data_IF_171754253949
#
_entry.id   IF_171754253949
#
_cell.length_a   1.000
_cell.length_b   1.000
_cell.length_c   1.000
_cell.angle_alpha   90.00
_cell.angle_beta   90.00
_cell.angle_gamma   90.00
#
_symmetry.space_group_name_H-M   'P 1'
#
loop_
_entity.id
_entity.type
_entity.pdbx_description
1 polymer ?
#
# COMPACT_ATOMS: atom_id res chain seq x y z
N UNK A 1 20.58 54.55 42.46
CA UNK A 1 20.78 53.31 43.24
C UNK A 1 20.59 52.68 42.10
N UNK A 2 21.52 51.89 41.25
CA UNK A 2 21.18 51.00 39.99
C UNK A 2 20.23 49.65 40.26
N UNK A 3 19.63 49.40 39.51
CA UNK A 3 19.54 47.92 39.02
C UNK A 3 19.29 47.62 37.86
N UNK A 4 19.97 46.95 36.74
CA UNK A 4 19.96 46.60 35.58
C UNK A 4 19.41 45.24 35.02
N UNK A 5 17.88 45.32 34.94
CA UNK A 5 17.34 44.25 34.59
C UNK A 5 17.84 43.46 33.70
N UNK A 6 18.01 42.84 33.19
CA UNK A 6 19.24 41.82 32.12
C UNK A 6 18.12 40.79 31.87
N UNK A 7 16.65 40.97 31.24
CA UNK A 7 15.56 40.10 30.64
C UNK A 7 16.22 38.95 29.73
N UNK A 8 16.75 38.17 29.81
CA UNK A 8 17.41 37.43 28.46
C UNK A 8 15.99 36.64 28.07
N UNK A 9 15.57 36.83 27.05
CA UNK A 9 14.40 36.50 26.30
C UNK A 9 15.13 35.08 26.15
N UNK A 10 14.56 33.87 26.37
CA UNK A 10 15.16 32.42 25.95
C UNK A 10 13.98 32.13 24.38
N UNK A 11 14.78 32.35 23.54
CA UNK A 11 14.29 31.73 22.09
C UNK A 11 14.32 30.10 22.34
N UNK A 12 13.05 29.38 22.79
CA UNK A 12 12.51 27.99 22.77
C UNK A 12 12.50 27.73 20.83
N UNK A 13 13.67 27.32 19.94
CA UNK A 13 13.49 27.23 19.01
C UNK A 13 13.03 25.23 18.77
N UNK A 14 11.48 25.63 18.83
CA UNK A 14 11.02 24.02 18.27
C UNK A 14 11.40 23.66 17.35
N UNK A 15 12.04 22.75 17.27
CA UNK A 15 12.69 22.24 16.28
C UNK A 15 11.62 21.27 15.45
N UNK A 16 10.62 22.23 14.56
CA UNK A 16 9.51 21.19 13.89
C UNK A 16 10.62 20.12 12.95
N UNK A 17 10.41 18.85 13.36
CA UNK A 17 10.88 17.64 12.59
C UNK A 17 9.59 17.72 12.00
N UNK A 18 9.87 18.47 10.87
CA UNK A 18 9.10 17.76 9.33
C UNK A 18 9.64 16.39 8.65
N UNK A 19 8.74 15.53 9.78
CA UNK A 19 8.61 14.00 8.89
C UNK A 19 8.00 13.89 7.98
N UNK A 20 8.67 14.21 7.03
CA UNK A 20 8.21 14.40 5.20
C UNK A 20 7.43 13.29 5.28
N UNK A 21 5.97 13.07 5.50
CA UNK A 21 5.37 12.11 5.20
C UNK A 21 5.48 11.92 3.64
N UNK A 22 6.34 10.65 3.18
CA UNK A 22 6.49 10.04 2.23
C UNK A 22 5.19 9.63 1.89
N UNK A 23 4.52 10.07 0.66
CA UNK A 23 3.29 9.56 0.19
C UNK A 23 4.05 8.27 -0.24
N UNK A 24 3.74 7.36 0.23
CA UNK A 24 4.21 5.96 -0.05
C UNK A 24 3.01 5.79 -1.36
N UNK A 25 3.84 6.01 -2.54
CA UNK A 25 3.52 5.87 -3.91
C UNK A 25 3.68 4.04 -4.41
N UNK A 26 1.71 3.93 -4.03
CA UNK A 26 1.88 2.40 -4.20
C UNK A 26 2.56 1.88 -5.84
N UNK A 27 2.84 0.64 -5.39
CA UNK A 27 3.24 0.10 -6.66
C UNK A 27 2.47 -0.22 -7.81
N UNK A 28 2.00 0.24 -9.00
CA UNK A 28 1.11 0.13 -9.99
C UNK A 28 1.63 -0.56 -11.18
N UNK A 29 0.71 -1.76 -11.47
CA UNK A 29 0.71 -2.85 -12.60
C UNK A 29 0.56 -1.78 -13.84
N UNK A 30 1.00 -1.52 -14.51
CA UNK A 30 1.06 -0.99 -15.76
C UNK A 30 0.10 -1.64 -17.14
N UNK A 31 -1.06 -0.96 -17.41
CA UNK A 31 -1.56 -2.13 -18.73
C UNK A 31 -0.87 -1.29 -20.14
N UNK A 32 -0.46 -1.75 -20.89
CA UNK A 32 -0.23 -1.04 -22.08
C UNK A 32 0.02 -2.17 -23.13
N UNK A 33 -0.21 -1.64 -24.56
CA UNK A 33 0.44 -2.52 -25.37
C UNK A 33 0.81 -3.40 -25.77
N UNK A 34 2.00 -3.61 -24.71
CA UNK A 34 2.80 -5.03 -24.91
C UNK A 34 1.82 -5.82 -24.46
N UNK A 35 2.12 -6.80 -24.83
CA UNK A 35 1.38 -8.52 -24.62
C UNK A 35 2.58 -9.88 -23.88
N UNK A 36 3.71 -9.39 -23.91
CA UNK A 36 4.52 -10.11 -23.47
C UNK A 36 4.44 -10.44 -21.36
N UNK A 37 4.39 -11.55 -21.14
CA UNK A 37 4.48 -11.97 -20.09
C UNK A 37 5.37 -11.04 -18.96
N UNK A 38 4.90 -10.25 -17.97
CA UNK A 38 5.26 -9.69 -17.16
C UNK A 38 4.81 -11.01 -15.29
N UNK A 39 6.17 -10.30 -15.07
CA UNK A 39 6.54 -10.90 -13.31
C UNK A 39 6.09 -9.89 -12.68
N UNK A 40 4.75 -9.41 -12.11
CA UNK A 40 4.34 -8.54 -11.31
C UNK A 40 4.66 -8.56 -9.62
N UNK A 41 5.80 -9.65 -9.03
CA UNK A 41 5.82 -10.01 -7.59
C UNK A 41 6.53 -8.90 -7.30
N UNK A 42 7.42 -8.13 -7.69
CA UNK A 42 8.13 -7.08 -6.65
C UNK A 42 6.92 -5.86 -7.03
N UNK A 43 5.78 -5.77 -7.19
CA UNK A 43 4.64 -4.70 -7.46
C UNK A 43 3.45 -5.48 -6.19
N UNK A 44 3.65 -6.52 -5.92
CA UNK A 44 3.01 -6.47 -4.80
C UNK A 44 3.47 -6.66 -3.40
N UNK A 45 2.46 -5.60 -2.79
CA UNK A 45 3.12 -5.64 -1.24
C UNK A 45 1.97 -6.53 -0.47
N UNK A 46 2.49 -6.62 1.05
CA UNK A 46 1.43 -7.65 1.81
C UNK A 46 1.78 -7.10 3.12
N UNK A 47 1.15 -7.78 3.78
CA UNK A 47 0.57 -7.66 5.68
C UNK A 47 0.23 -8.51 5.75
N UNK A 48 0.57 -8.98 7.04
CA UNK A 48 0.10 -9.82 7.77
C UNK A 48 -1.56 -9.36 8.43
N UNK A 49 -2.59 -10.75 8.20
CA UNK A 49 -4.06 -10.24 8.30
C UNK A 49 -4.02 -10.58 9.93
N UNK A 50 -5.12 -9.66 10.24
CA UNK A 50 -5.33 -9.52 11.94
C UNK A 50 -6.76 -10.26 11.95
N UNK A 51 -7.50 -10.03 12.56
CA UNK A 51 -8.68 -10.72 13.27
C UNK A 51 -10.00 -10.01 12.62
N UNK A 52 -9.48 -8.65 12.60
CA UNK A 52 -10.78 -7.85 12.15
C UNK A 52 -11.32 -7.07 10.62
N UNK A 53 -10.37 -7.38 9.49
CA UNK A 53 -10.61 -7.68 8.52
C UNK A 53 -10.29 -8.63 7.67
N UNK A 54 -11.59 -9.97 7.93
CA UNK A 54 -11.21 -11.32 7.04
C UNK A 54 -12.13 -11.62 5.53
N UNK A 55 -11.48 -11.48 4.91
CA UNK A 55 -12.53 -11.91 3.64
C UNK A 55 -13.14 -10.44 2.85
N UNK A 56 -13.65 -10.67 1.60
CA UNK A 56 -13.79 -9.70 0.78
C UNK A 56 -15.19 -8.65 1.18
N UNK A 57 -15.37 -8.61 1.89
CA UNK A 57 -16.91 -7.95 2.28
C UNK A 57 -16.32 -6.31 2.34
N UNK A 58 -16.91 -5.32 1.47
CA UNK A 58 -16.83 -4.00 1.13
C UNK A 58 -16.01 -3.33 2.39
N UNK A 59 -16.78 -3.55 3.92
CA UNK A 59 -15.78 -2.84 4.49
C UNK A 59 -15.45 -3.22 5.38
N UNK A 60 -14.67 -4.33 4.95
CA UNK A 60 -13.11 -4.84 4.99
C UNK A 60 -12.24 -4.22 4.25
N UNK A 61 -12.50 -3.99 3.03
CA UNK A 61 -11.67 -3.92 1.42
C UNK A 61 -11.43 -2.05 2.31
N UNK A 62 -12.60 -1.75 2.26
CA UNK A 62 -12.24 -0.35 2.93
C UNK A 62 -11.17 0.22 3.98
N UNK A 63 -11.62 -1.18 5.04
CA UNK A 63 -10.84 -0.80 6.22
C UNK A 63 -9.06 -0.93 6.18
N UNK A 64 -9.09 -1.63 5.11
CA UNK A 64 -7.91 -2.14 4.54
C UNK A 64 -7.36 -0.80 3.55
N UNK A 65 -7.78 -0.17 3.37
CA UNK A 65 -7.17 1.02 2.25
C UNK A 65 -6.01 1.98 3.44
N UNK A 66 -5.82 2.56 4.76
CA UNK A 66 -5.35 3.14 5.71
C UNK A 66 -4.27 2.67 6.06
N UNK A 67 -4.02 0.94 5.86
CA UNK A 67 -3.00 1.08 6.35
C UNK A 67 -2.01 0.68 6.08
N UNK A 68 -0.95 0.15 6.78
CA UNK A 68 0.50 0.01 6.79
C UNK A 68 0.70 -0.75 5.69
N UNK A 69 1.46 -1.37 4.36
CA UNK A 69 1.70 -2.50 3.56
C UNK A 69 3.11 -2.51 3.78
N UNK A 70 3.37 -3.62 3.65
CA UNK A 70 4.91 -4.29 3.13
C UNK A 70 5.27 -4.32 1.37
N UNK A 71 6.41 -3.67 1.14
CA UNK A 71 6.69 -3.82 -0.34
C UNK A 71 7.76 -5.27 -0.31
N UNK A 72 7.74 -5.77 -1.39
CA UNK A 72 8.78 -7.29 -1.68
C UNK A 72 9.35 -6.59 -3.17
N UNK A 73 11.08 -6.63 -2.47
CA UNK A 73 11.81 -6.37 -3.59
C UNK A 73 12.57 -7.55 -4.43
N UNK A 74 11.77 -9.01 -4.59
CA UNK A 74 12.18 -10.43 -5.12
C UNK A 74 11.18 -10.50 -6.24
N UNK A 75 11.45 -11.42 -7.03
CA UNK A 75 10.96 -11.68 -8.39
C UNK A 75 9.65 -13.07 -8.18
N UNK A 76 9.88 -13.38 -6.62
CA UNK A 76 8.97 -14.44 -6.40
C UNK A 76 8.50 -13.58 -4.28
N UNK A 77 7.10 -14.01 -4.38
CA UNK A 77 6.34 -13.58 -3.59
C UNK A 77 6.86 -14.51 -1.64
N UNK A 78 7.24 -13.86 -1.27
CA UNK A 78 7.72 -14.77 -0.23
C UNK A 78 7.15 -14.23 1.63
N UNK A 79 6.08 -14.84 1.60
CA UNK A 79 5.53 -14.39 3.25
C UNK A 79 5.57 -15.33 4.37
N UNK A 80 5.42 -15.03 5.47
CA UNK A 80 6.05 -16.08 6.97
C UNK A 80 4.32 -16.16 7.14
N UNK A 81 4.20 -17.63 7.00
CA UNK A 81 3.04 -17.78 7.37
C UNK A 81 2.60 -17.82 8.75
N UNK A 82 1.05 -17.58 9.21
CA UNK A 82 0.85 -16.56 10.22
C UNK A 82 -0.68 -17.79 10.45
N UNK A 83 -1.01 -17.69 11.58
CA UNK A 83 -2.28 -18.38 12.26
C UNK A 83 -3.49 -17.62 11.47
N UNK A 84 -3.68 -16.65 10.76
CA UNK A 84 -4.35 -15.94 10.35
C UNK A 84 -4.30 -15.66 9.12
N UNK A 85 -3.19 -16.07 8.46
CA UNK A 85 -2.87 -15.79 6.93
C UNK A 85 -2.40 -14.21 6.94
N UNK A 86 -2.40 -13.74 5.16
CA UNK A 86 -1.84 -12.54 4.74
C UNK A 86 -2.58 -12.10 3.60
N UNK A 87 -2.48 -10.55 3.97
CA UNK A 87 -3.35 -10.21 2.83
C UNK A 87 -2.36 -10.02 1.76
N UNK A 88 -2.60 -9.87 -0.04
CA UNK A 88 -1.57 -8.90 -0.71
C UNK A 88 -2.38 -8.42 -1.47
N UNK A 89 -1.67 -7.27 -2.03
CA UNK A 89 -2.72 -6.21 -3.13
C UNK A 89 -1.22 -5.83 -3.51
N UNK A 90 -2.18 -5.44 -5.03
CA UNK A 90 -1.49 -4.35 -6.49
C UNK A 90 -2.54 -4.15 -6.82
N UNK A 91 -1.87 -2.79 -7.18
CA UNK A 91 -2.71 -1.61 -8.02
C UNK A 91 -2.67 -2.23 -9.76
N UNK A 92 -3.76 -2.23 -10.50
CA UNK A 92 -3.60 -2.18 -11.69
C UNK A 92 -4.20 -0.74 -12.39
N UNK A 93 -2.96 -0.20 -13.37
CA UNK A 93 -3.93 0.78 -14.19
C UNK A 93 -3.83 0.44 -15.59
N UNK A 94 -4.80 0.68 -16.27
CA UNK A 94 -4.66 1.34 -18.02
C UNK A 94 -4.28 1.93 -18.22
N UNK A 95 -3.30 2.05 -18.92
CA UNK A 95 -2.43 3.06 -19.34
C UNK A 95 -2.96 3.68 -20.80
N UNK A 96 -4.01 2.42 -21.22
CA UNK A 96 -3.92 2.99 -22.96
C UNK A 96 -5.26 3.63 -22.78
N UNK A 97 -6.02 4.07 -24.01
CA UNK A 97 -7.45 4.62 -24.11
C UNK A 97 -8.35 3.50 -24.48
N UNK A 98 -7.89 2.56 -25.01
CA UNK A 98 -8.37 1.28 -25.45
C UNK A 98 -8.84 0.16 -24.05
N UNK A 99 -9.87 -0.25 -24.33
CA UNK A 99 -9.71 -1.37 -23.18
C UNK A 99 -8.85 -2.51 -23.31
N UNK A 100 -8.16 -2.88 -22.15
CA UNK A 100 -6.53 -3.79 -22.19
C UNK A 100 -7.90 -5.20 -21.44
N UNK A 101 -7.18 -6.21 -22.47
CA UNK A 101 -7.74 -7.61 -21.47
C UNK A 101 -6.02 -8.01 -21.51
N UNK A 102 -6.32 -8.61 -20.08
CA UNK A 102 -5.18 -9.09 -19.48
C UNK A 102 -5.67 -10.75 -18.90
N UNK A 103 -4.54 -11.37 -18.57
CA UNK A 103 -4.65 -13.03 -17.63
C UNK A 103 -3.83 -12.71 -16.42
N UNK A 104 -4.64 -12.41 -15.66
CA UNK A 104 -3.95 -12.84 -13.78
C UNK A 104 -3.58 -14.27 -13.73
N UNK A 105 -2.41 -14.40 -13.72
CA UNK A 105 -2.06 -16.06 -13.48
C UNK A 105 -1.05 -15.60 -11.40
N UNK A 106 -2.09 -16.11 -10.90
CA UNK A 106 -1.68 -16.81 -9.22
C UNK A 106 -1.49 -18.00 -9.06
N UNK A 107 0.15 -17.95 -8.52
CA UNK A 107 0.38 -19.76 -7.86
C UNK A 107 0.65 -19.87 -6.22
N UNK A 108 0.17 -20.49 -5.49
CA UNK A 108 0.68 -20.61 -4.52
C UNK A 108 0.67 -22.35 -4.13
N UNK A 109 1.24 -22.19 -2.65
CA UNK A 109 2.40 -23.65 -2.05
C UNK A 109 1.47 -23.36 -0.67
N UNK A 110 0.63 -24.76 -0.57
CA UNK A 110 0.16 -25.16 0.54
C UNK A 110 -0.25 -23.86 1.27
N UNK A 111 -1.18 -23.29 0.78
CA UNK A 111 -2.39 -22.37 1.20
C UNK A 111 -4.12 -22.98 0.92
N UNK A 112 -4.60 -23.37 2.04
CA UNK A 112 -5.96 -23.86 1.57
C UNK A 112 -6.97 -23.03 1.00
N UNK A 113 -6.78 -21.78 1.79
CA UNK A 113 -7.75 -21.28 1.51
C UNK A 113 -7.34 -19.75 0.92
N UNK A 114 -7.88 -19.75 -0.50
CA UNK A 114 -7.35 -18.12 -1.24
C UNK A 114 -8.90 -17.37 -1.58
N UNK A 115 -8.98 -15.65 -1.46
CA UNK A 115 -9.85 -14.68 -1.42
C UNK A 115 -9.45 -14.25 -2.89
N UNK A 116 -9.67 -13.31 -3.85
CA UNK A 116 -9.60 -12.56 -4.44
C UNK A 116 -10.04 -11.39 -4.94
N UNK A 117 -10.17 -10.65 -4.07
CA UNK A 117 -11.05 -9.23 -3.68
C UNK A 117 -10.59 -7.82 -4.93
N UNK A 118 -11.40 -7.35 -5.73
CA UNK A 118 -11.24 -6.25 -6.27
C UNK A 118 -12.27 -5.02 -5.99
N UNK A 119 -11.38 -3.67 -5.83
CA UNK A 119 -12.53 -2.30 -6.10
C UNK A 119 -12.04 -1.70 -7.18
N UNK A 120 -12.73 -1.08 -7.59
CA UNK A 120 -12.38 0.14 -8.66
C UNK A 120 -12.59 1.14 -7.94
N UNK A 121 -11.76 1.84 -8.15
CA UNK A 121 -11.11 3.06 -7.89
C UNK A 121 -11.50 4.20 -8.83
N UNK A 122 -12.20 4.97 -8.70
CA UNK A 122 -12.85 5.72 -9.50
C UNK A 122 -12.58 6.89 -9.64
N UNK A 123 -11.60 7.93 -10.12
CA UNK A 123 -10.85 9.01 -9.99
C UNK A 123 -11.85 10.19 -10.72
N UNK A 124 -12.80 10.50 -9.60
CA UNK A 124 -13.80 11.29 -9.16
C UNK A 124 -13.89 11.31 -7.41
N UNK A 125 -13.87 11.65 -6.88
CA UNK A 125 -13.79 12.77 -5.61
C UNK A 125 -13.04 13.09 -4.88
N UNK A 126 -12.19 14.10 -5.10
CA UNK A 126 -11.51 15.14 -4.29
C UNK A 126 -12.65 15.87 -3.82
N UNK A 127 -12.44 16.16 -1.89
CA UNK A 127 -12.91 16.48 -1.51
C UNK A 127 -13.18 18.11 -1.49
#
# INVERSE_FOLDING_TARGET
MYKNSNFKTFILIFGISFSSIFAHTEPVVLLDQDTSSKNISSLIEYRYRDQKFAGCSPNHIDGLEDLEWHSISADVLRVKRTSFGNWLRFSVQNSEPTIQNRILLLGWLNVPDTQLCFLIKTENSSP
#
